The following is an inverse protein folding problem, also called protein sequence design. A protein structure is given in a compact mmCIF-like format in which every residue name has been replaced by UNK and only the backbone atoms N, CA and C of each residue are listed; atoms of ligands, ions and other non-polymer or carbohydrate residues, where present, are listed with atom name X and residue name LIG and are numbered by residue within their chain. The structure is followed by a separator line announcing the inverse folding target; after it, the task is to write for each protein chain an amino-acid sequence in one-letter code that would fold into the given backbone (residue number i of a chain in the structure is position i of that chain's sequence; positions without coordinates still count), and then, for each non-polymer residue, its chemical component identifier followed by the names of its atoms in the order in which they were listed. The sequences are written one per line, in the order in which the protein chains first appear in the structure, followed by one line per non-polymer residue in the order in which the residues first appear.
data_IF_795604405560
#
_entry.id   IF_795604405560
#
_cell.length_a   1.000
_cell.length_b   1.000
_cell.length_c   1.000
_cell.angle_alpha   90.00
_cell.angle_beta   90.00
_cell.angle_gamma   90.00
#
_symmetry.space_group_name_H-M   'P 1'
#
loop_
_entity.id
_entity.type
_entity.pdbx_description
1 polymer ?
#
# COMPACT_ATOMS: atom_id res chain seq x y z
N UNK A 1 -0.77 12.05 -17.20
CA UNK A 1 -1.89 11.55 -15.80
C UNK A 1 -3.39 11.32 -15.87
N UNK A 2 -3.52 10.17 -15.65
CA UNK A 2 -4.99 9.51 -15.54
C UNK A 2 -5.68 9.43 -14.40
N UNK A 3 -6.99 10.07 -13.85
CA UNK A 3 -7.79 9.69 -13.27
C UNK A 3 -8.56 8.90 -13.19
N UNK A 4 -8.61 8.28 -11.92
CA UNK A 4 -9.35 6.67 -11.67
C UNK A 4 -10.59 7.42 -10.54
N UNK A 5 -11.54 6.89 -11.51
CA UNK A 5 -13.11 6.65 -10.75
C UNK A 5 -13.04 5.22 -9.99
N UNK A 6 -13.64 5.43 -8.88
CA UNK A 6 -14.18 4.32 -7.64
C UNK A 6 -14.00 3.22 -8.37
N UNK A 7 -14.85 2.85 -9.43
CA UNK A 7 -14.90 1.52 -10.16
C UNK A 7 -13.30 0.77 -10.56
N UNK A 8 -12.62 1.80 -10.88
CA UNK A 8 -11.52 1.83 -11.19
C UNK A 8 -10.20 1.15 -10.25
N UNK A 9 -11.08 1.77 -8.81
CA UNK A 9 -10.24 1.38 -7.52
C UNK A 9 -10.41 -0.49 -7.31
N UNK A 10 -11.36 -0.51 -7.21
CA UNK A 10 -12.00 -2.19 -7.02
C UNK A 10 -11.31 -3.09 -8.29
N UNK A 11 -11.43 -2.49 -9.76
CA UNK A 11 -10.45 -2.86 -10.93
C UNK A 11 -8.81 -3.21 -9.98
N UNK A 12 -8.45 -2.04 -9.42
CA UNK A 12 -6.78 -1.75 -9.32
C UNK A 12 -6.70 -2.72 -8.48
N UNK A 13 -7.58 -2.79 -6.75
CA UNK A 13 -7.45 -3.89 -5.97
C UNK A 13 -7.74 -5.20 -6.65
N UNK A 14 -8.67 -5.68 -7.17
CA UNK A 14 -8.56 -7.15 -8.00
C UNK A 14 -7.51 -7.63 -8.66
N UNK A 15 -6.97 -6.77 -9.90
CA UNK A 15 -5.77 -6.93 -10.37
C UNK A 15 -4.85 -7.34 -9.37
N UNK A 16 -4.35 -6.70 -8.49
CA UNK A 16 -3.25 -6.74 -7.33
C UNK A 16 -3.42 -8.40 -7.00
N UNK A 17 -4.74 -8.35 -6.21
CA UNK A 17 -5.18 -9.67 -5.92
C UNK A 17 -5.33 -10.87 -6.23
N UNK A 18 -5.32 -11.13 -7.48
CA UNK A 18 -5.60 -12.06 -8.26
C UNK A 18 -3.86 -12.24 -9.02
N UNK A 19 -3.06 -11.16 -8.91
CA UNK A 19 -1.60 -11.35 -9.23
C UNK A 19 -0.71 -11.69 -7.91
N UNK A 20 -1.44 -11.59 -6.66
CA UNK A 20 -0.75 -11.67 -5.72
C UNK A 20 -0.70 -13.03 -5.20
N UNK A 21 -2.32 -13.51 -5.17
CA UNK A 21 -2.76 -14.67 -5.08
C UNK A 21 -2.28 -16.01 -6.08
N UNK A 22 -1.74 -15.42 -7.30
CA UNK A 22 -1.03 -16.71 -8.57
C UNK A 22 0.38 -16.78 -7.92
N UNK A 23 1.24 -15.89 -7.18
CA UNK A 23 2.30 -15.49 -6.25
C UNK A 23 2.52 -16.61 -5.61
N UNK A 24 1.01 -16.01 -4.40
CA UNK A 24 1.18 -16.77 -2.94
C UNK A 24 0.01 -17.30 -2.13
N UNK A 25 -0.86 -18.47 -3.07
CA UNK A 25 -1.71 -19.22 -3.32
C UNK A 25 -2.13 -19.59 -1.56
N UNK A 26 -1.17 -19.53 -0.71
CA UNK A 26 -2.17 -20.05 0.90
C UNK A 26 -1.60 -19.02 1.37
N UNK A 27 -1.50 -17.45 1.06
CA UNK A 27 -1.45 -16.25 1.80
C UNK A 27 -3.23 -15.93 1.92
N UNK A 28 -4.08 -15.91 2.25
CA UNK A 28 -5.64 -15.19 2.10
C UNK A 28 -5.45 -13.91 2.65
N UNK A 29 -6.10 -12.81 1.42
CA UNK A 29 -6.13 -11.28 2.01
C UNK A 29 -7.57 -10.73 2.04
N UNK A 30 -7.51 -9.88 3.80
CA UNK A 30 -9.23 -9.26 4.06
C UNK A 30 -8.99 -8.13 3.13
N UNK A 31 -10.07 -7.53 2.20
CA UNK A 31 -10.08 -6.61 1.68
C UNK A 31 -11.32 -5.65 2.19
N UNK A 32 -10.26 -4.32 2.70
CA UNK A 32 -11.59 -3.77 3.16
C UNK A 32 -11.57 -2.52 2.15
N UNK A 33 -12.75 -2.29 1.45
CA UNK A 33 -13.40 -1.11 1.14
C UNK A 33 -14.28 0.10 1.31
N UNK A 34 -14.10 1.48 0.86
CA UNK A 34 -15.14 1.98 1.61
C UNK A 34 -15.92 2.47 0.46
N UNK A 35 -17.15 2.78 0.73
CA UNK A 35 -18.46 2.49 -0.11
C UNK A 35 -18.35 3.97 -0.58
N UNK A 36 -18.27 5.03 -0.50
CA UNK A 36 -17.95 6.58 -1.13
C UNK A 36 -17.73 6.72 -2.03
N UNK A 37 -17.91 7.39 -3.05
CA UNK A 37 -17.51 7.20 -4.33
C UNK A 37 -16.52 8.69 -3.99
N UNK A 38 -14.88 8.44 -4.84
CA UNK A 38 -13.71 8.56 -4.63
C UNK A 38 -12.97 8.97 -5.38
N UNK A 39 -12.75 9.75 -6.42
CA UNK A 39 -11.53 10.02 -7.22
C UNK A 39 -10.48 10.40 -7.04
N UNK A 40 -9.26 9.83 -7.58
CA UNK A 40 -7.77 9.93 -6.94
C UNK A 40 -7.29 10.02 -8.42
N UNK A 41 -6.80 11.35 -9.05
CA UNK A 41 -5.85 11.37 -9.78
C UNK A 41 -4.00 10.32 -9.17
N UNK A 42 -4.02 9.59 -10.18
CA UNK A 42 -3.09 8.72 -10.24
C UNK A 42 -2.33 8.07 -11.14
N UNK A 43 -1.32 7.47 -11.53
CA UNK A 43 -0.95 6.47 -12.59
C UNK A 43 -1.22 4.99 -12.22
N UNK A 44 -2.17 4.17 -12.26
CA UNK A 44 -2.80 2.64 -11.66
C UNK A 44 -1.56 1.61 -12.05
N UNK A 45 -1.40 1.45 -13.17
CA UNK A 45 0.41 0.54 -12.81
C UNK A 45 1.29 0.96 -11.82
N UNK A 46 1.43 2.20 -11.60
CA UNK A 46 2.49 2.68 -10.33
C UNK A 46 1.92 2.35 -9.04
N UNK A 47 0.64 2.64 -9.18
CA UNK A 47 -0.14 2.13 -7.48
C UNK A 47 -0.16 1.03 -7.53
N UNK A 48 -0.86 0.45 -8.70
CA UNK A 48 -0.79 -1.37 -8.91
C UNK A 48 0.75 -2.14 -8.12
N UNK A 49 1.85 -1.10 -8.85
CA UNK A 49 3.41 -1.88 -8.12
C UNK A 49 3.48 -1.64 -6.54
N UNK A 50 3.36 -0.37 -6.21
CA UNK A 50 3.19 -0.57 -4.93
C UNK A 50 2.40 -1.29 -3.74
N UNK A 51 1.08 -1.34 -4.15
CA UNK A 51 -0.29 -2.33 -3.77
C UNK A 51 0.79 -3.90 -3.45
N UNK A 52 1.45 -4.50 -4.71
CA UNK A 52 2.03 -5.51 -4.52
C UNK A 52 3.17 -5.37 -4.26
N UNK A 53 3.89 -4.56 -4.29
CA UNK A 53 5.27 -4.76 -3.29
C UNK A 53 5.09 -4.84 -1.54
N UNK A 54 3.97 -4.25 -1.60
CA UNK A 54 3.22 -4.37 0.07
C UNK A 54 3.08 -5.33 0.40
N UNK A 55 2.40 -5.81 -0.52
CA UNK A 55 1.68 -7.24 0.00
C UNK A 55 2.71 -8.14 0.26
N UNK A 56 3.35 -8.46 -0.93
CA UNK A 56 5.04 -8.95 -1.08
C UNK A 56 5.57 -9.52 -0.12
N UNK A 57 6.02 -8.09 0.19
CA UNK A 57 6.88 -7.87 1.80
C UNK A 57 6.10 -8.51 2.71
N UNK A 58 5.04 -8.57 2.91
CA UNK A 58 4.05 -8.99 4.20
C UNK A 58 4.47 -10.56 3.59
N UNK A 59 3.86 -11.56 2.76
CA UNK A 59 3.95 -12.67 1.91
C UNK A 59 5.63 -13.46 2.77
N UNK A 60 6.76 -12.60 2.61
CA UNK A 60 8.06 -13.13 2.82
C UNK A 60 8.60 -12.48 3.87
N UNK A 61 8.04 -11.43 4.14
CA UNK A 61 9.50 -10.67 5.63
C UNK A 61 8.16 -11.33 6.94
N UNK A 62 6.90 -10.95 6.67
CA UNK A 62 6.40 -10.94 7.98
C UNK A 62 6.09 -12.83 8.50
N UNK A 63 7.23 -13.32 8.86
CA UNK A 63 7.33 -14.81 10.07
C UNK A 63 6.47 -15.02 10.58
N UNK A 64 5.35 -15.76 10.61
CA UNK A 64 4.18 -16.34 11.76
C UNK A 64 2.93 -15.46 11.60
N UNK A 65 2.63 -15.03 10.15
CA UNK A 65 1.80 -14.13 9.80
C UNK A 65 0.60 -15.17 9.65
N UNK A 66 -0.37 -14.60 10.22
CA UNK A 66 -1.68 -15.49 10.03
C UNK A 66 -2.88 -14.65 9.24
N UNK A 67 -2.41 -13.10 9.51
CA UNK A 67 -3.30 -12.23 8.87
C UNK A 67 -2.81 -11.00 8.06
N UNK A 68 -3.24 -11.04 6.91
CA UNK A 68 -3.43 -10.05 6.00
C UNK A 68 -4.33 -9.25 5.40
N UNK A 69 -4.70 -7.67 5.54
CA UNK A 69 -5.65 -6.96 5.49
C UNK A 69 -5.09 -6.02 4.90
N UNK A 70 -5.80 -5.67 3.57
CA UNK A 70 -5.47 -4.44 2.51
C UNK A 70 -6.86 -3.39 2.69
N UNK A 71 -6.84 -2.56 3.22
CA UNK A 71 -7.45 -1.42 3.40
C UNK A 71 -7.21 -0.40 2.61
N UNK A 72 -8.55 0.51 2.14
CA UNK A 72 -8.46 1.89 1.76
C UNK A 72 -9.65 2.27 2.75
N UNK A 73 -9.31 3.85 2.86
CA UNK A 73 -10.73 4.25 3.34
C UNK A 73 -9.90 6.08 3.03
N UNK A 74 -11.11 7.00 3.33
CA UNK A 74 -10.53 8.15 3.28
C UNK A 74 -10.56 8.92 4.79
N UNK A 75 -9.98 9.98 4.36
CA UNK A 75 -9.31 10.92 5.83
C UNK A 75 -9.39 12.05 5.22
N UNK A 76 -10.66 13.21 5.04
CA UNK A 76 -10.36 14.21 4.74
C UNK A 76 -10.57 13.93 3.33
N UNK A 77 -9.44 15.10 2.53
CA UNK A 77 -8.82 15.27 1.34
C UNK A 77 -8.62 13.92 0.70
N UNK A 78 -7.91 13.14 1.40
CA UNK A 78 -6.76 11.92 1.48
C UNK A 78 -7.63 10.46 1.53
N UNK A 79 -7.34 9.98 0.21
CA UNK A 79 -7.38 8.70 0.25
C UNK A 79 -6.33 8.19 0.67
N UNK A 80 -6.52 6.57 1.92
CA UNK A 80 -5.23 6.24 2.97
C UNK A 80 -5.90 4.54 2.34
N UNK A 81 -4.22 4.23 1.75
CA UNK A 81 -4.29 2.70 1.72
C UNK A 81 -3.04 2.30 2.86
N UNK A 82 -3.49 1.15 3.03
CA UNK A 82 -2.89 0.65 4.21
C UNK A 82 -2.92 -1.11 4.19
N UNK A 83 -1.58 -1.40 4.18
CA UNK A 83 -1.28 -2.85 4.00
C UNK A 83 -0.60 -3.41 5.63
N UNK A 84 -1.35 -4.31 6.68
CA UNK A 84 -1.34 -4.54 7.99
C UNK A 84 -1.69 -5.87 8.06
N UNK A 85 -0.20 -6.78 8.53
CA UNK A 85 -0.24 -8.44 9.49
C UNK A 85 -0.06 -8.16 10.36
N UNK A 86 -0.27 -9.31 11.28
CA UNK A 86 -0.10 -9.92 12.49
C UNK A 86 1.55 -11.14 12.33
N UNK A 87 2.74 -10.30 11.69
CA UNK A 87 3.88 -11.53 11.46
C UNK A 87 4.52 -10.93 12.54
N UNK A 88 5.99 -11.28 12.61
CA UNK A 88 7.38 -10.95 13.56
C UNK A 88 7.26 -9.43 13.76
N UNK A 89 6.95 -8.88 12.66
CA UNK A 89 7.21 -7.24 13.02
C UNK A 89 8.84 -7.01 12.95
N UNK A 90 8.73 -5.41 12.95
CA UNK A 90 10.14 -5.21 12.08
C UNK A 90 10.69 -4.06 13.38
N UNK A 91 12.60 -4.71 13.27
CA UNK A 91 12.95 -3.71 14.74
C UNK A 91 12.69 -2.01 14.64
N UNK A 92 12.83 -1.29 15.49
CA UNK A 92 13.21 0.61 15.01
C UNK A 92 14.15 0.77 14.66
N UNK A 93 15.42 -0.22 14.09
CA UNK A 93 16.75 0.47 13.89
C UNK A 93 16.51 0.09 12.40
N UNK A 94 15.48 -1.30 11.67
CA UNK A 94 15.40 -1.09 10.42
C UNK A 94 14.04 -0.25 10.01
N UNK A 95 13.31 -0.07 10.85
CA UNK A 95 11.80 0.87 10.34
C UNK A 95 12.83 2.21 9.80
N UNK A 96 13.68 2.58 10.58
CA UNK A 96 13.88 4.32 10.31
C UNK A 96 14.82 3.83 8.80
N UNK A 97 14.91 3.08 8.25
CA UNK A 97 15.71 3.31 7.20
C UNK A 97 14.88 2.30 5.97
N UNK A 98 14.05 1.86 6.37
CA UNK A 98 12.84 1.15 5.59
C UNK A 98 12.28 1.48 4.00
N UNK A 99 12.42 2.37 4.31
CA UNK A 99 12.46 3.68 2.47
C UNK A 99 13.25 4.23 2.41
N UNK A 100 14.42 4.29 2.92
CA UNK A 100 15.60 4.86 1.89
C UNK A 100 16.69 3.93 0.87
N UNK A 101 15.89 2.90 1.10
CA UNK A 101 17.19 1.96 -0.32
C UNK A 101 18.18 1.30 0.45
N UNK A 102 18.67 2.04 1.65
CA UNK A 102 20.05 1.80 2.08
C UNK A 102 19.88 0.33 3.09
N UNK A 103 20.36 -0.69 2.95
CA UNK A 103 20.86 -2.08 3.94
C UNK A 103 21.09 -2.00 4.45
N UNK A 104 20.77 -2.54 5.68
CA UNK A 104 21.48 -2.47 7.56
C UNK A 104 22.72 -3.45 7.10
N UNK A 105 23.92 -3.04 7.26
CA UNK A 105 24.76 -3.98 7.41
C UNK A 105 25.36 -5.71 7.51
N UNK A 106 24.54 -5.72 8.06
CA UNK A 106 24.07 -7.29 8.42
C UNK A 106 22.90 -8.01 7.28
N UNK A 107 22.05 -7.46 6.44
CA UNK A 107 21.59 -7.87 5.85
C UNK A 107 22.40 -8.06 4.00
N UNK A 108 23.65 -7.89 4.49
CA UNK A 108 24.28 -8.80 3.20
C UNK A 108 24.29 -10.45 3.75
N UNK A 109 24.12 -10.51 4.70
CA UNK A 109 24.72 -12.24 5.29
C UNK A 109 23.33 -13.27 4.68
N UNK A 110 22.22 -12.09 4.71
CA UNK A 110 20.78 -13.20 4.49
C UNK A 110 20.62 -13.41 2.67
N UNK A 111 21.02 -13.95 2.10
CA UNK A 111 20.62 -14.05 0.66
C UNK A 111 19.33 -14.46 -0.26
N UNK A 112 18.34 -14.39 1.16
CA UNK A 112 17.55 -14.85 0.69
C UNK A 112 16.34 -13.47 0.72
N UNK A 113 16.95 -12.91 1.19
CA UNK A 113 15.84 -11.41 1.59
C UNK A 113 16.24 -10.01 0.83
N UNK A 114 17.08 -10.22 -0.36
CA UNK A 114 17.46 -8.92 -0.88
C UNK A 114 16.32 -7.72 -1.45
N UNK A 115 14.88 -8.69 -1.12
CA UNK A 115 14.15 -7.52 -2.15
C UNK A 115 13.44 -6.68 -1.19
N UNK A 116 13.65 -6.35 0.52
CA UNK A 116 12.98 -5.64 1.47
C UNK A 116 13.40 -3.85 1.34
N UNK A 117 14.51 -3.49 1.02
CA UNK A 117 15.28 -2.13 1.12
C UNK A 117 14.66 -1.92 -0.45
N UNK A 118 14.64 -2.25 -1.28
CA UNK A 118 14.90 -1.83 -3.02
C UNK A 118 13.25 -2.07 -3.26
N UNK A 119 12.19 -2.74 -3.30
CA UNK A 119 11.13 -2.61 -3.32
C UNK A 119 10.45 -1.47 -2.41
N UNK A 120 10.82 -1.23 -1.05
CA UNK A 120 10.38 -0.09 -0.41
C UNK A 120 10.62 1.45 -0.72
N UNK A 121 11.85 1.75 -1.34
CA UNK A 121 12.36 2.59 -1.54
C UNK A 121 11.64 3.01 -2.92
N UNK A 122 10.83 2.03 -3.76
CA UNK A 122 10.80 2.34 -4.91
C UNK A 122 9.09 2.83 -4.75
N UNK A 123 8.16 2.20 -3.86
CA UNK A 123 7.40 2.39 -3.30
C UNK A 123 7.36 3.94 -2.82
N UNK A 124 8.04 3.90 -1.95
CA UNK A 124 8.51 5.67 -1.29
C UNK A 124 8.68 6.80 -2.60
N UNK A 125 8.84 6.56 -3.63
CA UNK A 125 9.39 7.26 -4.64
C UNK A 125 8.29 7.89 -5.54
N UNK A 126 7.42 6.57 -5.73
CA UNK A 126 6.46 6.22 -6.24
C UNK A 126 5.34 7.03 -5.77
N UNK A 127 5.21 7.33 -4.40
CA UNK A 127 4.22 7.87 -3.11
C UNK A 127 4.57 9.40 -3.72
N UNK A 128 5.45 9.68 -3.55
CA UNK A 128 6.04 11.05 -3.19
C UNK A 128 5.62 11.28 -4.60
N UNK A 129 5.92 10.85 -5.62
CA UNK A 129 6.00 11.76 -7.17
C UNK A 129 4.36 12.17 -7.45
N UNK A 130 3.34 11.24 -6.26
CA UNK A 130 1.69 11.79 -6.58
C UNK A 130 1.83 12.40 -5.73
N UNK A 131 2.22 13.13 -4.79
CA UNK A 131 2.18 14.27 -3.50
C UNK A 131 1.76 13.56 -2.53
N UNK A 132 1.88 12.28 -2.16
CA UNK A 132 1.31 11.36 -1.16
C UNK A 132 2.68 11.18 -0.12
N UNK A 133 2.08 10.36 0.87
CA UNK A 133 3.58 10.16 2.06
C UNK A 133 3.36 9.23 2.52
N UNK A 134 4.60 7.69 2.71
CA UNK A 134 4.18 6.66 2.95
C UNK A 134 4.70 6.40 4.29
N UNK A 135 4.35 5.57 5.38
CA UNK A 135 4.99 5.61 6.78
C UNK A 135 4.77 3.88 7.26
N UNK A 136 5.17 3.77 7.95
CA UNK A 136 5.41 2.16 8.53
C UNK A 136 5.24 2.15 10.38
N UNK A 137 4.57 1.58 10.93
CA UNK A 137 4.20 1.28 12.13
C UNK A 137 4.72 -0.17 12.58
N UNK A 138 5.51 -0.47 13.66
CA UNK A 138 5.64 -2.25 13.48
C UNK A 138 6.27 -1.95 14.57
N UNK A 139 5.33 -3.21 15.88
CA UNK A 139 6.01 -3.63 16.91
C UNK A 139 6.35 -4.97 16.76
N UNK A 140 7.54 -5.66 17.09
CA UNK A 140 8.37 -6.96 17.22
C UNK A 140 7.09 -7.90 18.10
N UNK A 141 6.97 -9.09 17.30
CA UNK A 141 6.09 -10.14 17.45
C UNK A 141 4.35 -9.69 17.73
N UNK A 142 4.27 -8.42 17.24
CA UNK A 142 2.45 -7.52 16.93
C UNK A 142 2.46 -7.68 15.26
N UNK A 143 2.96 -7.20 15.08
CA UNK A 143 2.86 -7.07 13.28
C UNK A 143 3.14 -6.07 12.63
N UNK A 144 3.22 -5.66 11.42
CA UNK A 144 3.45 -4.23 10.79
C UNK A 144 2.71 -3.72 9.85
N UNK A 145 1.86 -2.69 10.45
CA UNK A 145 1.36 -1.77 9.21
C UNK A 145 1.76 -0.95 8.15
N UNK A 146 1.99 -1.08 6.85
CA UNK A 146 2.43 0.22 6.31
C UNK A 146 1.36 0.95 5.26
N UNK A 147 1.05 2.06 5.46
CA UNK A 147 -0.09 2.91 4.91
C UNK A 147 0.74 4.48 3.89
N UNK A 148 0.38 4.68 3.03
CA UNK A 148 0.08 5.88 2.25
C UNK A 148 -0.68 6.52 1.97
N UNK A 149 -0.92 7.60 1.42
CA UNK A 149 -2.22 8.53 1.42
C UNK A 149 -1.63 9.48 0.18
N UNK A 150 -3.21 9.63 -0.95
CA UNK A 150 -2.93 10.47 -2.14
C UNK A 150 -3.95 11.46 -1.56
N UNK A 151 -4.17 12.22 -2.56
CA UNK A 151 -4.90 13.51 -2.68
C UNK A 151 -5.97 13.12 -3.07
N UNK A 152 -6.73 13.18 -2.81
CA UNK A 152 -8.63 13.07 -4.14
C UNK A 152 -9.18 14.18 -4.74
N UNK A 153 -9.55 14.29 -5.76
CA UNK A 153 -9.95 15.28 -6.56
C UNK A 153 -11.57 15.27 -5.70
N UNK A 154 -12.26 16.38 -5.52
CA UNK A 154 -13.46 17.09 -5.17
C UNK A 154 -14.39 16.72 -6.26
N UNK A 155 -15.33 15.83 -6.39
CA UNK A 155 -16.22 16.14 -7.60
C UNK A 155 -17.13 17.62 -7.18
N UNK A 156 -17.21 18.24 -8.16
CA UNK A 156 -17.71 19.20 -7.77
C UNK A 156 -19.19 18.88 -8.14
N UNK A 157 -19.89 18.72 -7.82
CA UNK A 157 -21.45 18.75 -8.17
C UNK A 157 -21.86 20.07 -8.61
N UNK A 158 -22.05 19.99 -10.05
CA UNK A 158 -22.56 20.68 -10.33
C UNK A 158 -24.15 20.46 -10.14
N UNK A 159 -24.55 21.53 -9.04
CA UNK A 159 -25.85 21.75 -8.69
C UNK A 159 -26.38 22.71 -9.94
N UNK A 160 -27.05 21.59 -11.01
CA UNK A 160 -28.04 22.59 -11.97
C UNK A 160 -28.78 23.30 -10.92
N UNK A 161 -28.65 24.78 -10.73
CA UNK A 161 -29.71 25.73 -10.72
C UNK A 161 -30.17 26.38 -12.03
N UNK A 162 -31.27 24.76 -12.45
CA UNK A 162 -32.34 25.19 -13.40
C UNK A 162 -33.41 25.58 -12.45
N UNK A 163 -33.75 26.80 -11.76
CA UNK A 163 -34.80 27.23 -11.56
C UNK A 163 -35.19 28.61 -12.26
N UNK A 164 -35.47 28.45 -13.46
CA UNK A 164 -36.68 29.03 -13.58
C UNK A 164 -37.60 28.54 -14.90
#
# INVERSE_FOLDING_TARGET
QRQMCIRDREELVDTVLVRFQKLHPGVPVEVKLPDDFIVIPMDSMLIQQVLTNLLENAAVHAEGMTQLTLRVFTLGSRAVFEVSDNGCGIPKERLRTLFTGVLPADAAADSGKHGMGIGLSVCAAIVKAHGGEIKAESRLGEGTTIRFWLETESIETEENEDEQ
#
